data_IF_833016107134
#
_entry.id   IF_833016107134
#
_cell.length_a   1.000
_cell.length_b   1.000
_cell.length_c   1.000
_cell.angle_alpha   90.00
_cell.angle_beta   90.00
_cell.angle_gamma   90.00
#
_symmetry.space_group_name_H-M   'P 1'
#
loop_
_entity.id
_entity.type
_entity.pdbx_description
1 polymer ?
#
# COMPACT_ATOMS: atom_id res chain seq x y z
N UNK A 1 41.58 30.13 54.26
CA UNK A 1 43.14 30.98 53.20
C UNK A 1 43.09 30.34 52.17
N UNK A 2 42.39 30.55 50.96
CA UNK A 2 42.94 29.88 49.08
C UNK A 2 42.46 28.71 48.62
N UNK A 3 41.48 28.99 48.04
CA UNK A 3 41.04 29.28 46.21
C UNK A 3 41.41 27.54 45.74
N UNK A 4 40.62 26.42 44.84
CA UNK A 4 40.40 26.94 43.24
C UNK A 4 39.14 26.39 43.17
N UNK A 5 37.87 26.69 42.78
CA UNK A 5 37.50 26.68 41.44
C UNK A 5 37.96 25.67 40.01
N UNK A 6 36.81 24.72 39.91
CA UNK A 6 36.94 24.90 38.75
C UNK A 6 34.95 24.55 38.34
N UNK A 7 34.50 25.47 37.00
CA UNK A 7 33.65 25.60 36.89
C UNK A 7 33.44 24.61 35.67
N UNK A 8 31.91 23.95 35.58
CA UNK A 8 31.97 23.34 34.22
C UNK A 8 31.06 23.96 33.85
N UNK A 9 31.55 25.42 32.85
CA UNK A 9 30.77 26.19 32.14
C UNK A 9 29.67 25.20 31.15
N UNK A 10 28.32 25.86 31.26
CA UNK A 10 27.22 25.78 30.06
C UNK A 10 27.74 25.35 28.53
N UNK A 11 27.05 24.12 28.45
CA UNK A 11 26.14 23.90 26.78
C UNK A 11 24.77 24.58 27.27
N UNK A 12 24.24 25.50 27.10
CA UNK A 12 22.99 25.53 26.73
C UNK A 12 22.61 24.74 25.23
N UNK A 13 21.45 24.01 25.48
CA UNK A 13 21.07 23.33 24.32
C UNK A 13 20.05 23.77 23.79
N UNK A 14 20.08 24.76 22.24
CA UNK A 14 19.10 25.82 22.04
C UNK A 14 18.36 25.11 21.89
N UNK A 15 17.04 25.38 21.51
CA UNK A 15 15.84 24.23 20.79
C UNK A 15 16.25 24.88 19.59
N UNK A 16 16.45 23.75 18.69
CA UNK A 16 16.61 23.25 17.65
C UNK A 16 15.50 23.84 16.94
N UNK A 17 14.99 25.13 16.68
CA UNK A 17 13.81 25.56 15.96
C UNK A 17 13.56 25.42 14.75
N UNK A 18 13.05 23.89 14.40
CA UNK A 18 13.31 22.89 12.83
C UNK A 18 12.19 24.27 12.37
N UNK A 19 12.73 24.96 11.10
CA UNK A 19 11.87 25.98 10.56
C UNK A 19 10.61 24.88 10.49
N UNK A 20 9.63 25.92 10.44
CA UNK A 20 8.21 25.78 10.12
C UNK A 20 7.67 25.95 8.60
N UNK A 21 8.24 25.20 7.80
CA UNK A 21 7.80 25.17 6.26
C UNK A 21 6.63 25.64 6.54
N UNK A 22 6.28 26.99 6.45
CA UNK A 22 4.46 27.24 5.98
C UNK A 22 4.29 26.39 4.40
N UNK A 23 3.59 25.18 5.18
CA UNK A 23 2.93 24.28 4.12
C UNK A 23 1.86 25.47 3.47
N UNK A 24 2.38 26.09 2.21
CA UNK A 24 1.20 26.13 1.41
C UNK A 24 -0.09 25.42 1.55
N UNK A 25 -0.82 25.74 1.16
CA UNK A 25 -2.32 25.12 1.24
C UNK A 25 -2.00 24.11 -0.30
N UNK A 26 -1.57 23.03 -0.08
CA UNK A 26 -1.64 22.07 -1.06
C UNK A 26 -2.97 21.83 -1.56
N UNK A 27 -3.69 22.19 -2.95
CA UNK A 27 -4.50 22.38 -3.23
C UNK A 27 -5.06 20.84 -3.68
N UNK A 28 -5.60 20.47 -2.38
CA UNK A 28 -6.05 18.71 -2.33
C UNK A 28 -7.17 18.51 -3.72
N UNK A 29 -6.25 17.47 -4.67
CA UNK A 29 -7.09 17.70 -5.90
C UNK A 29 -8.71 16.61 -5.09
N UNK A 30 -9.62 17.54 -6.23
CA UNK A 30 -10.94 17.13 -6.03
C UNK A 30 -11.79 15.29 -5.88
N UNK A 31 -12.04 14.80 -4.96
CA UNK A 31 -12.89 13.19 -4.65
C UNK A 31 -13.46 13.05 -6.21
N UNK A 32 -13.11 12.03 -6.48
CA UNK A 32 -13.13 11.54 -7.94
C UNK A 32 -14.63 10.29 -7.28
N UNK A 33 -15.90 11.07 -7.13
CA UNK A 33 -16.98 9.95 -6.39
C UNK A 33 -18.15 10.10 -7.60
N UNK A 34 -18.33 9.05 -7.97
CA UNK A 34 -19.39 8.42 -8.99
C UNK A 34 -21.03 9.03 -8.24
N UNK A 35 -22.16 9.25 -8.87
CA UNK A 35 -23.18 9.62 -8.79
C UNK A 35 -24.01 8.68 -7.64
N UNK A 36 -23.63 7.68 -7.50
CA UNK A 36 -23.81 6.36 -6.23
C UNK A 36 -22.87 6.82 -4.78
N UNK A 37 -22.22 7.91 -4.82
CA UNK A 37 -21.38 8.16 -3.68
C UNK A 37 -20.09 6.83 -3.77
N UNK A 38 -19.43 6.36 -4.90
CA UNK A 38 -18.29 5.18 -4.61
C UNK A 38 -17.07 5.95 -5.71
N UNK A 39 -16.24 5.17 -5.21
CA UNK A 39 -14.83 5.42 -5.93
C UNK A 39 -14.42 4.03 -6.31
N UNK A 40 -13.75 4.29 -8.24
CA UNK A 40 -13.85 3.10 -8.96
C UNK A 40 -12.08 3.19 -8.98
N UNK A 41 -11.52 2.27 -8.64
CA UNK A 41 -10.14 2.04 -8.39
C UNK A 41 -9.43 0.09 -9.35
N UNK A 42 -8.36 0.60 -10.39
CA UNK A 42 -8.14 -0.30 -10.47
C UNK A 42 -6.37 -0.95 -10.07
N UNK A 43 -6.74 -2.36 -9.45
CA UNK A 43 -4.74 -2.93 -8.61
C UNK A 43 -4.56 -3.85 -9.59
N UNK A 44 -3.51 -3.80 -9.89
CA UNK A 44 -2.47 -5.11 -10.79
C UNK A 44 -1.06 -5.68 -10.54
N UNK A 45 -1.34 -6.71 -10.15
CA UNK A 45 -0.38 -7.45 -9.38
C UNK A 45 0.05 -8.56 -10.45
N UNK A 46 1.25 -8.69 -10.91
CA UNK A 46 1.44 -9.77 -11.91
C UNK A 46 0.59 -9.71 -12.55
N UNK A 47 -0.10 -11.10 -13.06
CA UNK A 47 -0.85 -11.02 -14.07
C UNK A 47 -2.31 -10.92 -13.58
N UNK A 48 -2.61 -10.39 -12.32
CA UNK A 48 -3.86 -10.43 -11.55
C UNK A 48 -4.27 -9.34 -11.61
N UNK A 49 -5.32 -8.88 -11.84
CA UNK A 49 -6.35 -7.95 -11.93
C UNK A 49 -7.36 -7.90 -10.92
N UNK A 50 -7.20 -6.56 -10.41
CA UNK A 50 -8.30 -6.42 -9.76
C UNK A 50 -9.35 -4.61 -9.51
N UNK A 51 -10.36 -4.95 -9.65
CA UNK A 51 -10.71 -3.59 -10.36
C UNK A 51 -11.87 -3.68 -8.72
N UNK A 52 -12.05 -2.14 -7.79
CA UNK A 52 -12.12 -2.16 -6.80
C UNK A 52 -13.20 -1.05 -6.65
N UNK A 53 -14.56 -1.07 -6.13
CA UNK A 53 -15.21 -0.05 -5.57
C UNK A 53 -15.41 0.04 -4.70
N UNK A 54 -14.86 1.40 -3.85
CA UNK A 54 -15.28 1.37 -2.33
C UNK A 54 -16.71 2.38 -2.31
N UNK A 55 -17.53 1.73 -1.18
CA UNK A 55 -18.17 2.92 -0.91
C UNK A 55 -17.99 3.06 0.63
N UNK A 56 -18.73 4.43 1.30
CA UNK A 56 -18.61 4.32 2.85
C UNK A 56 -20.03 3.23 3.54
N UNK A 57 -19.55 2.67 4.72
CA UNK A 57 -20.46 1.31 4.82
C UNK A 57 -19.31 0.82 6.37
N UNK A 58 -20.05 -0.57 6.44
CA UNK A 58 -19.68 -1.19 7.49
C UNK A 58 -18.36 -1.88 7.47
N UNK A 59 -17.49 -1.89 6.79
CA UNK A 59 -16.37 -2.92 6.59
C UNK A 59 -16.60 -3.80 5.95
N UNK A 60 -17.49 -4.04 4.58
CA UNK A 60 -17.80 -5.49 4.58
C UNK A 60 -16.80 -5.88 3.17
N UNK A 61 -16.15 -6.30 3.20
CA UNK A 61 -15.30 -6.52 2.21
C UNK A 61 -15.90 -7.99 1.18
N UNK A 62 -16.37 -7.60 -0.47
CA UNK A 62 -16.81 -8.72 -0.43
C UNK A 62 -15.70 -8.77 -2.13
N UNK A 63 -15.06 -10.46 -2.28
CA UNK A 63 -14.58 -10.53 -3.41
C UNK A 63 -15.13 -11.85 -4.17
N UNK A 64 -15.53 -11.23 -5.40
CA UNK A 64 -15.96 -11.88 -6.77
C UNK A 64 -17.63 -12.19 -5.80
N UNK A 65 -18.30 -11.24 -5.55
CA UNK A 65 -19.35 -11.98 -4.55
C UNK A 65 -19.09 -13.18 -3.55
N UNK A 66 -18.34 -13.55 -2.59
CA UNK A 66 -17.98 -14.21 -1.56
C UNK A 66 -17.35 -13.59 -0.50
N UNK A 67 -17.03 -13.81 0.81
CA UNK A 67 -16.87 -13.09 1.74
C UNK A 67 -15.48 -13.25 1.69
N UNK A 68 -14.88 -12.28 2.77
CA UNK A 68 -13.14 -12.40 2.25
C UNK A 68 -12.62 -13.57 3.40
N UNK A 69 -13.31 -13.98 4.07
CA UNK A 69 -13.09 -15.45 4.89
C UNK A 69 -13.30 -16.87 4.11
N UNK A 70 -14.01 -16.72 2.94
CA UNK A 70 -14.27 -17.71 2.03
C UNK A 70 -12.94 -17.85 1.27
N UNK A 71 -12.96 -16.86 0.16
CA UNK A 71 -12.15 -16.55 -0.72
C UNK A 71 -10.51 -16.72 -0.62
N UNK A 72 -10.21 -15.87 0.59
CA UNK A 72 -8.77 -15.76 1.04
C UNK A 72 -8.82 -16.61 2.39
N UNK A 73 -8.58 -18.44 2.43
CA UNK A 73 -8.14 -19.19 3.25
C UNK A 73 -7.04 -19.00 4.11
N UNK A 74 -6.46 -18.55 3.55
CA UNK A 74 -5.02 -18.37 4.26
C UNK A 74 -5.14 -16.16 5.38
N UNK A 75 -4.84 -16.52 6.67
CA UNK A 75 -4.90 -15.25 7.29
C UNK A 75 -3.94 -14.27 6.78
N UNK A 76 -2.48 -14.76 6.49
CA UNK A 76 -1.82 -13.82 5.97
C UNK A 76 -2.15 -12.86 4.41
N UNK A 77 -3.00 -13.64 3.13
CA UNK A 77 -3.60 -12.64 2.78
C UNK A 77 -4.91 -12.02 2.90
N UNK A 78 -5.70 -12.39 4.20
CA UNK A 78 -6.98 -11.36 5.07
C UNK A 78 -5.81 -10.00 5.62
N UNK A 79 -4.52 -10.30 5.99
CA UNK A 79 -4.18 -9.20 6.49
C UNK A 79 -3.19 -8.05 5.55
N UNK A 80 -3.02 -8.67 4.02
CA UNK A 80 -2.49 -7.43 3.43
C UNK A 80 -3.72 -7.03 3.10
N UNK A 81 -4.93 -7.08 2.81
CA UNK A 81 -6.13 -6.30 2.64
C UNK A 81 -6.44 -5.16 3.56
N UNK A 82 -5.75 -5.80 4.87
CA UNK A 82 -6.36 -4.53 5.91
C UNK A 82 -5.29 -3.21 6.13
N UNK A 83 -4.09 -3.73 5.59
CA UNK A 83 -2.93 -2.60 6.03
C UNK A 83 -3.37 -1.58 5.71
N UNK A 84 -4.14 -1.21 4.29
CA UNK A 84 -4.41 0.24 3.68
C UNK A 84 -4.94 1.15 4.59
N UNK A 85 -6.14 0.20 5.44
CA UNK A 85 -7.17 0.77 6.43
C UNK A 85 -6.51 0.57 7.70
N UNK A 86 -5.63 0.33 8.42
CA UNK A 86 -5.03 0.24 9.44
C UNK A 86 -4.47 1.26 9.19
N UNK A 87 -3.09 1.79 8.31
CA UNK A 87 -2.22 3.11 8.38
C UNK A 87 -3.35 3.91 7.29
N UNK A 88 -4.12 4.06 7.11
CA UNK A 88 -5.61 4.94 7.11
C UNK A 88 -5.98 5.61 8.25
N UNK A 89 -5.84 4.81 9.47
CA UNK A 89 -7.23 4.70 10.52
C UNK A 89 -8.63 5.21 10.16
N UNK A 90 -8.83 4.17 9.28
CA UNK A 90 -10.04 3.95 8.81
C UNK A 90 -10.94 2.38 8.44
N UNK A 91 -10.45 2.04 9.89
CA UNK A 91 -11.06 0.65 10.24
C UNK A 91 -12.37 0.78 10.29
N UNK A 92 -13.06 -0.40 9.49
CA UNK A 92 -14.11 -0.51 9.10
C UNK A 92 -15.50 0.53 8.60
N UNK A 93 -15.27 1.48 8.14
CA UNK A 93 -15.55 2.56 7.94
C UNK A 93 -16.08 2.58 6.34
N UNK A 94 -15.43 1.92 5.55
CA UNK A 94 -16.15 1.19 3.82
C UNK A 94 -16.02 -0.21 3.73
N UNK A 95 -17.39 -0.38 2.99
CA UNK A 95 -17.56 -1.42 2.14
C UNK A 95 -16.39 -1.48 1.13
N UNK A 96 -16.21 -2.58 0.59
CA UNK A 96 -15.30 -2.77 -0.66
C UNK A 96 -16.00 -4.08 -1.11
N UNK A 97 -16.34 -3.71 -2.23
CA UNK A 97 -17.05 -4.41 -3.62
C UNK A 97 -15.40 -4.79 -4.69
N UNK A 98 -15.28 -6.01 -4.78
CA UNK A 98 -13.62 -6.18 -5.44
C UNK A 98 -13.86 -7.65 -6.50
N UNK A 99 -13.59 -7.09 -7.90
CA UNK A 99 -13.78 -8.26 -8.91
C UNK A 99 -12.62 -8.62 -9.41
N UNK A 100 -11.92 -9.79 -9.54
CA UNK A 100 -10.74 -9.99 -9.51
C UNK A 100 -10.66 -11.15 -10.19
N UNK A 101 -9.66 -11.02 -11.51
CA UNK A 101 -8.95 -12.07 -12.82
C UNK A 101 -7.91 -12.23 -12.84
N UNK A 102 -7.72 -13.31 -12.91
CA UNK A 102 -6.24 -13.94 -13.33
C UNK A 102 -5.37 -14.02 -12.36
N UNK A 103 -4.29 -14.48 -12.40
CA UNK A 103 -3.15 -14.70 -11.84
C UNK A 103 -3.87 -15.65 -10.28
N UNK A 104 -2.89 -15.67 -9.71
CA UNK A 104 -3.17 -16.75 -8.28
C UNK A 104 -3.46 -16.07 -6.98
N UNK A 105 -4.10 -16.59 -5.94
CA UNK A 105 -4.10 -16.19 -4.69
C UNK A 105 -3.45 -15.07 -3.84
N UNK A 106 -1.90 -15.37 -3.88
CA UNK A 106 -1.45 -13.88 -3.53
C UNK A 106 -1.40 -13.20 -4.49
N UNK A 107 -1.53 -13.07 -5.48
CA UNK A 107 -1.14 -12.25 -6.64
C UNK A 107 -2.48 -11.39 -6.70
N UNK A 108 -3.48 -11.85 -6.18
CA UNK A 108 -4.99 -11.04 -6.33
C UNK A 108 -5.17 -10.52 -5.26
N UNK A 109 -4.86 -11.17 -3.91
CA UNK A 109 -4.33 -10.03 -2.64
C UNK A 109 -3.69 -8.99 -3.00
N UNK A 110 -2.72 -9.17 -3.00
CA UNK A 110 -1.68 -7.99 -3.36
C UNK A 110 -2.31 -7.14 -4.41
N UNK A 111 -3.17 -6.89 -5.71
CA UNK A 111 -3.77 -6.40 -7.06
C UNK A 111 -4.73 -5.57 -5.87
N UNK A 112 -5.58 -6.54 -5.28
CA UNK A 112 -6.75 -6.08 -4.38
C UNK A 112 -6.40 -4.64 -3.49
N UNK A 113 -5.40 -5.10 -2.33
CA UNK A 113 -4.41 -4.08 -1.73
C UNK A 113 -3.97 -2.72 -2.58
N UNK A 114 -3.59 -2.82 -3.64
CA UNK A 114 -2.92 -1.47 -4.84
C UNK A 114 -4.31 -0.88 -4.98
N UNK A 115 -5.35 -1.99 -5.56
CA UNK A 115 -6.59 -1.29 -5.93
C UNK A 115 -7.85 -0.29 -4.64
N UNK A 116 -7.26 -1.11 -3.99
CA UNK A 116 -7.72 -0.31 -2.24
C UNK A 116 -7.24 1.15 -2.21
N UNK A 117 -6.29 1.06 -1.95
CA UNK A 117 -5.13 2.37 -1.29
C UNK A 117 -5.28 3.25 -2.73
N UNK A 118 -5.40 2.40 -4.05
CA UNK A 118 -6.16 3.78 -4.93
C UNK A 118 -7.33 4.79 -5.06
N UNK A 119 -8.31 3.90 -4.39
CA UNK A 119 -10.20 3.92 -4.27
C UNK A 119 -10.12 5.26 -2.96
N UNK A 120 -9.14 4.86 -1.88
CA UNK A 120 -9.16 5.69 -0.80
C UNK A 120 -8.39 6.88 -1.01
N UNK A 121 -7.42 6.68 -1.95
CA UNK A 121 -6.89 8.13 -2.18
C UNK A 121 -7.84 8.92 -2.99
N UNK A 122 -8.40 8.19 -4.29
CA UNK A 122 -9.67 9.10 -4.98
C UNK A 122 -11.23 9.71 -4.09
N UNK A 123 -11.20 8.93 -3.08
CA UNK A 123 -12.12 9.27 -2.45
C UNK A 123 -11.52 10.09 -0.76
N UNK A 124 -10.50 10.58 -0.36
CA UNK A 124 -9.90 11.45 0.39
C UNK A 124 -8.30 11.33 -0.21
N UNK A 125 -8.15 12.86 -0.84
CA UNK A 125 -7.35 12.96 -1.32
C UNK A 125 -5.82 13.51 -0.63
N UNK A 126 -6.23 13.65 0.51
CA UNK A 126 -5.16 13.83 1.46
C UNK A 126 -4.40 12.97 2.40
N UNK A 127 -5.08 11.68 2.43
CA UNK A 127 -4.79 10.53 2.73
C UNK A 127 -3.19 10.01 1.75
N UNK A 128 -2.88 10.66 0.66
CA UNK A 128 -2.38 10.10 -0.22
C UNK A 128 -0.71 10.35 0.45
N UNK A 129 -0.53 10.96 1.50
CA UNK A 129 0.73 11.63 1.64
C UNK A 129 1.07 10.44 2.39
N UNK A 130 0.32 9.94 3.67
CA UNK A 130 0.65 8.58 4.45
C UNK A 130 0.52 7.60 3.48
N UNK A 131 -0.29 7.00 2.72
CA UNK A 131 -0.19 6.13 1.70
C UNK A 131 1.23 5.75 0.89
N UNK A 132 1.42 7.07 0.27
CA UNK A 132 2.57 7.00 -0.42
C UNK A 132 3.64 6.63 0.48
N UNK A 133 3.89 7.19 1.71
CA UNK A 133 5.36 6.87 2.53
C UNK A 133 5.28 5.46 2.71
N UNK A 134 3.65 4.80 3.45
CA UNK A 134 4.00 3.08 3.45
C UNK A 134 4.45 2.45 1.92
N UNK A 135 4.43 3.03 0.96
CA UNK A 135 4.28 2.26 -0.61
C UNK A 135 3.00 1.52 -0.74
N UNK A 136 1.81 2.10 -0.43
CA UNK A 136 1.18 1.15 -1.19
C UNK A 136 0.42 1.88 -2.47
N UNK A 137 0.39 3.18 -3.16
CA UNK A 137 0.42 3.47 -4.02
C UNK A 137 1.63 3.46 -5.17
N UNK A 138 2.16 2.89 -5.19
CA UNK A 138 3.29 1.90 -5.88
C UNK A 138 3.28 0.77 -6.21
N UNK A 139 2.90 0.15 -7.73
CA UNK A 139 2.55 -0.78 -7.94
C UNK A 139 3.78 -1.70 -7.86
N UNK A 140 3.87 -3.15 -7.73
CA UNK A 140 4.89 -4.34 -7.82
C UNK A 140 5.07 -4.69 -9.07
N UNK A 141 6.11 -3.84 -10.10
CA UNK A 141 6.24 -4.25 -11.54
C UNK A 141 6.81 -5.68 -11.63
N UNK A 142 7.14 -6.54 -10.34
CA UNK A 142 7.83 -7.90 -10.76
C UNK A 142 6.92 -8.74 -11.72
N UNK A 143 7.22 -9.40 -12.27
CA UNK A 143 6.77 -10.50 -13.36
C UNK A 143 7.86 -11.35 -13.82
N UNK A 144 6.84 -12.52 -14.11
CA UNK A 144 7.76 -13.82 -14.29
C UNK A 144 8.77 -13.55 -15.37
N UNK A 145 9.70 -13.75 -15.10
CA UNK A 145 10.89 -13.98 -16.50
C UNK A 145 10.70 -14.98 -16.51
N UNK A 146 10.63 -14.69 -18.66
CA UNK A 146 10.31 -15.98 -19.84
C UNK A 146 11.48 -17.02 -19.51
N UNK A 147 11.23 -17.92 -19.72
CA UNK A 147 12.12 -18.90 -20.12
C UNK A 147 13.44 -18.52 -21.35
N UNK A 148 14.49 -18.48 -21.40
CA UNK A 148 15.80 -18.23 -22.00
C UNK A 148 16.10 -20.01 -22.73
N UNK A 149 16.61 -19.43 -23.90
CA UNK A 149 16.95 -20.58 -24.75
C UNK A 149 18.67 -20.94 -24.27
N UNK A 150 18.79 -22.48 -24.07
CA UNK A 150 19.87 -23.31 -23.41
C UNK A 150 20.00 -23.39 -21.88
N UNK A 151 18.82 -22.38 -21.19
CA UNK A 151 18.36 -22.82 -19.87
C UNK A 151 17.68 -23.49 -19.50
N UNK A 152 17.42 -24.66 -18.39
CA UNK A 152 16.12 -25.19 -17.60
C UNK A 152 15.71 -24.60 -17.05
N UNK A 153 15.58 -23.40 -16.92
CA UNK A 153 14.32 -21.97 -16.10
C UNK A 153 15.03 -20.43 -17.21
N UNK A 154 14.74 -19.43 -16.16
CA UNK A 154 14.82 -18.23 -16.49
C UNK A 154 16.43 -17.54 -16.83
N UNK A 155 16.64 -18.90 -15.17
CA UNK A 155 18.16 -18.32 -14.89
C UNK A 155 19.01 -19.33 -15.04
N UNK A 156 18.57 -20.46 -14.26
CA UNK A 156 18.83 -22.10 -13.84
C UNK A 156 19.24 -22.54 -15.33
N UNK A 157 20.98 -23.01 -15.70
CA UNK A 157 21.65 -23.28 -16.65
C UNK A 157 21.86 -24.80 -16.19
N UNK A 158 22.24 -25.93 -16.85
CA UNK A 158 22.34 -27.39 -16.96
C UNK A 158 23.83 -27.28 -16.52
N UNK A 159 24.16 -28.31 -15.70
CA UNK A 159 25.50 -28.47 -15.05
C UNK A 159 26.28 -28.42 -16.78
N UNK A 160 27.39 -27.79 -16.81
CA UNK A 160 28.98 -27.83 -17.17
C UNK A 160 29.46 -28.36 -16.97
N UNK A 161 30.38 -29.24 -17.56
CA UNK A 161 31.30 -30.51 -17.87
C UNK A 161 32.65 -29.72 -18.81
N UNK A 162 33.53 -29.27 -18.12
CA UNK A 162 34.87 -28.37 -18.06
C UNK A 162 35.83 -29.60 -18.98
N UNK A 163 35.51 -30.45 -19.22
CA UNK A 163 36.14 -31.66 -19.50
C UNK A 163 37.04 -30.99 -21.00
#
# INVERSE_FOLDING_TARGET
>A
MVAETEAVTAEAEAPITAPVMETEPVELPDPVIDKHGRSYATGKRKNAIARVWLKPGAGRILVNGRSIKEYFTRGTWRLILSQPFQVADRLDQYDVYCTVKGGGLSGQAGAVRHGISKALVAYEPALRRILKVHGFLTRDPRVVERKKFGKRKARRSFQFSKR
#
